data_IF_806759226847
#
_entry.id   IF_806759226847
#
_cell.length_a   1.000
_cell.length_b   1.000
_cell.length_c   1.000
_cell.angle_alpha   90.00
_cell.angle_beta   90.00
_cell.angle_gamma   90.00
#
_symmetry.space_group_name_H-M   'P 1'
#
loop_
_entity.id
_entity.type
_entity.pdbx_description
1 polymer ?
#
# COMPACT_ATOMS: atom_id res chain seq x y z
N UNK A 1 -16.92 -2.12 -7.25
CA UNK A 1 -15.24 -0.95 -8.09
C UNK A 1 -13.82 -1.83 -6.75
N UNK A 2 -14.40 -1.80 -5.66
CA UNK A 2 -12.93 -2.33 -4.75
C UNK A 2 -13.10 -4.29 -5.48
N UNK A 3 -13.70 -4.83 -6.22
CA UNK A 3 -13.79 -5.77 -6.23
C UNK A 3 -12.50 -6.08 -7.72
N UNK A 4 -12.36 -4.14 -8.56
CA UNK A 4 -11.16 -4.51 -9.66
C UNK A 4 -10.04 -4.55 -9.20
N UNK A 5 -9.88 -3.74 -7.97
CA UNK A 5 -8.10 -3.50 -7.18
C UNK A 5 -8.70 -4.79 -6.76
N UNK A 6 -9.03 -5.52 -5.91
CA UNK A 6 -8.51 -6.98 -5.38
C UNK A 6 -7.93 -8.31 -6.70
N UNK A 7 -8.74 -7.67 -7.82
CA UNK A 7 -8.54 -8.76 -9.06
C UNK A 7 -7.21 -8.65 -9.59
N UNK A 8 -6.40 -6.91 -9.68
CA UNK A 8 -5.27 -7.05 -10.46
C UNK A 8 -4.27 -7.10 -8.49
N UNK A 9 -4.30 -7.44 -7.66
CA UNK A 9 -3.33 -7.00 -5.91
C UNK A 9 -3.07 -8.48 -5.13
N UNK A 10 -4.47 -9.27 -5.92
CA UNK A 10 -4.78 -10.50 -4.63
C UNK A 10 -3.15 -11.17 -5.21
N UNK A 11 -2.23 -11.33 -6.22
CA UNK A 11 -1.78 -11.97 -6.33
C UNK A 11 -0.13 -11.57 -5.97
N UNK A 12 -0.01 -10.01 -6.23
CA UNK A 12 0.70 -8.80 -5.54
C UNK A 12 1.24 -9.04 -4.12
N UNK A 13 0.06 -8.92 -3.59
CA UNK A 13 0.06 -9.00 -1.81
C UNK A 13 0.20 -10.55 -0.96
N UNK A 14 0.98 -10.44 -0.51
CA UNK A 14 1.40 -11.76 0.36
C UNK A 14 -0.15 -11.91 1.69
N UNK A 15 -0.48 -12.73 1.50
CA UNK A 15 -1.37 -13.42 2.16
C UNK A 15 -0.97 -12.94 3.78
N UNK A 16 -2.10 -12.39 4.43
CA UNK A 16 -2.41 -11.91 5.85
C UNK A 16 -2.67 -12.71 6.87
N UNK A 17 -2.35 -13.57 7.25
CA UNK A 17 -2.27 -14.62 8.15
C UNK A 17 -3.19 -13.82 9.35
N UNK A 18 -4.12 -15.02 10.06
CA UNK A 18 -5.41 -13.77 10.86
C UNK A 18 -4.75 -13.10 11.94
N UNK A 19 -3.49 -13.50 12.55
CA UNK A 19 -2.62 -12.63 13.32
C UNK A 19 -1.98 -11.79 12.94
N UNK A 20 -1.72 -10.81 11.77
CA UNK A 20 -1.10 -10.09 11.31
C UNK A 20 -2.09 -9.07 11.10
N UNK A 21 -3.63 -9.55 10.45
CA UNK A 21 -4.08 -8.34 9.95
C UNK A 21 -5.00 -7.34 11.20
N UNK A 22 -5.16 -7.69 12.55
CA UNK A 22 -5.38 -7.03 13.95
C UNK A 22 -3.75 -6.08 13.77
N UNK A 23 -2.64 -6.10 13.75
CA UNK A 23 -1.51 -5.87 14.14
C UNK A 23 -1.23 -4.84 12.91
N UNK A 24 -1.71 -5.16 11.50
CA UNK A 24 -1.32 -4.18 10.65
C UNK A 24 -2.60 -3.22 10.63
N UNK A 25 -3.47 -3.32 10.90
CA UNK A 25 -4.84 -2.88 10.96
C UNK A 25 -4.39 -1.36 12.10
N UNK A 26 -3.71 -1.46 13.44
CA UNK A 26 -3.74 -0.85 14.25
C UNK A 26 -2.36 0.41 13.74
N UNK A 27 -1.45 -0.24 12.86
CA UNK A 27 -0.46 0.21 12.49
C UNK A 27 -0.93 1.99 11.21
N UNK A 28 -2.22 1.47 10.31
CA UNK A 28 -2.59 2.07 9.26
C UNK A 28 -3.62 2.68 9.81
N UNK A 29 -4.44 2.48 11.13
CA UNK A 29 -5.47 3.23 11.44
C UNK A 29 -5.05 4.00 12.17
N UNK A 30 -3.47 4.31 12.89
CA UNK A 30 -2.52 5.70 13.80
C UNK A 30 -1.64 6.45 12.72
N UNK A 31 -2.11 5.92 11.73
CA UNK A 31 -0.93 6.74 10.76
C UNK A 31 -1.26 8.37 10.77
N UNK A 32 -0.42 8.97 11.11
CA UNK A 32 1.12 8.75 10.78
C UNK A 32 2.13 8.30 11.94
N UNK A 33 1.17 8.46 13.09
CA UNK A 33 1.76 8.75 14.47
C UNK A 33 2.84 6.66 14.60
N UNK A 34 4.04 6.53 14.68
CA UNK A 34 5.01 5.33 14.85
C UNK A 34 4.40 4.99 15.91
N UNK A 35 4.37 3.42 15.88
CA UNK A 35 3.69 2.71 17.48
C UNK A 35 5.16 1.78 17.58
N UNK A 36 5.50 1.34 18.83
CA UNK A 36 6.17 0.24 19.13
C UNK A 36 5.19 -1.39 19.12
N UNK A 37 5.93 -2.34 19.02
CA UNK A 37 5.02 -3.65 19.35
C UNK A 37 4.19 -3.62 20.74
N UNK A 38 5.24 -2.94 21.67
CA UNK A 38 4.15 -3.25 23.11
C UNK A 38 3.28 -2.09 22.85
N UNK A 39 3.53 -1.30 22.64
CA UNK A 39 2.00 -0.32 22.61
C UNK A 39 0.82 -0.85 21.73
N UNK A 40 1.04 -1.79 20.37
CA UNK A 40 0.41 -2.44 19.50
C UNK A 40 -0.25 -3.79 20.56
N UNK A 41 0.62 -4.17 21.35
CA UNK A 41 0.28 -5.65 21.89
C UNK A 41 -0.93 -5.18 23.12
N UNK A 42 -0.90 -4.32 23.80
CA UNK A 42 -2.36 -3.26 24.43
C UNK A 42 -3.27 -2.76 24.30
N UNK A 43 -3.06 -3.23 22.62
CA UNK A 43 -4.30 -2.49 21.72
C UNK A 43 -4.97 -3.68 20.55
N UNK A 44 -4.81 -4.90 21.26
CA UNK A 44 -5.20 -6.12 20.32
C UNK A 44 -5.19 -7.35 21.37
N UNK A 45 -6.29 -8.08 20.72
CA UNK A 45 -6.10 -9.84 21.47
C UNK A 45 -5.64 -10.62 20.72
N UNK A 46 -4.54 -10.41 21.16
CA UNK A 46 -3.21 -11.32 20.73
C UNK A 46 -2.18 -11.26 21.61
N UNK A 47 -1.66 -12.32 22.38
CA UNK A 47 -0.43 -12.68 22.76
C UNK A 47 1.08 -11.28 22.28
N UNK A 48 1.63 -11.13 23.47
CA UNK A 48 2.81 -10.25 22.71
C UNK A 48 3.45 -11.14 21.88
N UNK A 49 3.91 -12.02 22.54
CA UNK A 49 4.49 -12.82 21.50
C UNK A 49 4.29 -13.10 19.86
N UNK A 50 3.37 -13.18 19.78
CA UNK A 50 1.96 -13.07 18.51
C UNK A 50 2.07 -11.73 18.07
N UNK A 51 2.13 -10.63 18.78
CA UNK A 51 2.56 -9.20 17.91
C UNK A 51 3.73 -9.35 17.66
N UNK A 52 4.96 -9.43 18.67
CA UNK A 52 6.14 -9.17 18.21
C UNK A 52 6.48 -10.29 16.71
N UNK A 53 6.02 -11.80 16.58
CA UNK A 53 6.06 -12.53 15.18
C UNK A 53 5.34 -11.80 14.49
N UNK A 54 4.08 -11.00 14.30
CA UNK A 54 3.86 -10.58 13.17
C UNK A 54 4.56 -9.13 12.73
N UNK A 55 4.74 -8.41 13.88
CA UNK A 55 4.90 -7.33 12.99
C UNK A 55 6.88 -7.73 12.83
N UNK A 56 7.20 -8.23 13.21
CA UNK A 56 8.63 -8.99 12.41
C UNK A 56 8.17 -9.11 10.92
N UNK A 57 7.58 -9.84 10.63
CA UNK A 57 6.82 -10.16 9.60
C UNK A 57 6.28 -9.18 8.41
N UNK A 58 5.30 -8.36 9.42
CA UNK A 58 5.00 -7.03 8.50
C UNK A 58 6.29 -5.94 7.98
N UNK A 59 7.18 -5.95 9.03
CA UNK A 59 8.81 -5.55 8.47
C UNK A 59 9.05 -6.08 7.05
N UNK A 60 9.26 -7.29 7.24
CA UNK A 60 9.92 -7.82 6.46
C UNK A 60 9.20 -7.91 5.25
N UNK A 61 7.91 -7.88 4.80
CA UNK A 61 6.97 -7.59 3.51
C UNK A 61 6.63 -5.79 3.11
N UNK A 62 7.28 -5.09 4.12
CA UNK A 62 7.51 -3.63 3.80
C UNK A 62 6.20 -3.61 4.12
N UNK A 63 5.15 -3.72 4.60
CA UNK A 63 3.77 -3.36 4.78
C UNK A 63 4.00 -2.26 6.48
N UNK A 64 4.74 -2.30 6.92
CA UNK A 64 5.16 -1.41 7.72
C UNK A 64 7.00 -0.96 8.30
N UNK A 65 7.39 0.29 8.19
CA UNK A 65 8.91 0.74 7.98
C UNK A 65 9.24 0.73 9.53
N UNK A 66 10.36 0.83 9.81
CA UNK A 66 10.76 1.77 11.06
C UNK A 66 10.59 3.13 11.12
N UNK A 67 10.55 3.54 12.03
CA UNK A 67 9.92 5.03 12.31
C UNK A 67 10.17 5.17 13.70
N UNK A 68 11.65 6.19 14.08
CA UNK A 68 11.86 6.60 15.62
C UNK A 68 12.37 5.34 16.35
N UNK A 69 11.40 5.10 17.08
CA UNK A 69 11.35 3.75 18.42
C UNK A 69 10.89 2.24 18.03
N UNK A 70 9.78 3.30 16.98
CA UNK A 70 8.94 1.88 16.53
C UNK A 70 8.18 2.04 14.92
N UNK A 71 7.43 1.58 14.59
CA UNK A 71 7.10 0.91 13.24
C UNK A 71 5.90 1.96 12.82
N UNK A 72 5.65 2.58 11.66
CA UNK A 72 4.78 3.09 10.43
C UNK A 72 4.21 2.31 9.49
N UNK A 73 2.78 2.30 9.11
CA UNK A 73 2.18 1.84 8.23
C UNK A 73 2.71 2.44 7.00
N UNK A 74 2.98 1.54 5.83
CA UNK A 74 3.33 2.29 4.67
C UNK A 74 1.81 2.22 3.35
N UNK A 75 1.54 2.61 2.27
CA UNK A 75 0.62 2.19 1.82
C UNK A 75 0.24 1.26 1.12
N UNK A 76 1.77 0.06 1.24
CA UNK A 76 1.44 -1.00 0.92
C UNK A 76 0.93 -1.52 2.01
N UNK A 77 0.75 -1.33 3.09
CA UNK A 77 0.06 -2.02 4.01
C UNK A 77 -1.37 -1.44 4.08
N UNK A 78 -1.88 -0.23 3.82
CA UNK A 78 -2.90 -0.10 3.32
C UNK A 78 -3.63 -0.61 2.16
N UNK A 79 -2.88 -0.99 1.02
CA UNK A 79 -3.18 -1.61 0.27
C UNK A 79 -3.43 -3.02 0.35
N UNK A 80 -2.88 -3.53 1.22
CA UNK A 80 -3.51 -5.17 1.83
C UNK A 80 -4.27 -5.46 2.88
N UNK A 81 -4.35 -4.23 3.51
CA UNK A 81 -5.73 -4.41 4.11
C UNK A 81 -6.82 -3.92 3.01
N UNK A 82 -6.80 -3.18 2.25
CA UNK A 82 -8.07 -3.06 1.48
C UNK A 82 -8.37 -4.49 0.18
N UNK A 83 -7.22 -5.30 -0.03
CA UNK A 83 -6.99 -6.17 -0.66
C UNK A 83 -7.51 -7.20 0.19
N UNK A 84 -7.69 -7.64 0.96
CA UNK A 84 -8.27 -8.79 1.95
C UNK A 84 -9.52 -8.05 2.47
N UNK A 85 -9.86 -6.86 3.31
CA UNK A 85 -10.87 -6.93 4.02
C UNK A 85 -11.82 -6.06 2.72
N UNK A 86 -11.80 -5.49 1.64
CA UNK A 86 -13.03 -4.70 0.82
C UNK A 86 -13.28 -4.04 1.39
N UNK A 87 -12.82 -2.74 2.25
CA UNK A 87 -13.48 -1.93 2.75
C UNK A 87 -13.07 -0.65 2.47
N UNK A 88 -13.80 0.43 2.08
CA UNK A 88 -13.17 1.48 1.36
C UNK A 88 -12.39 2.33 2.41
N UNK A 89 -12.51 2.35 3.63
CA UNK A 89 -11.58 3.05 5.10
C UNK A 89 -10.20 2.63 4.47
N UNK A 90 -9.91 1.95 3.65
CA UNK A 90 -8.95 1.27 3.63
C UNK A 90 -8.02 1.88 2.05
N UNK A 91 -8.88 2.62 1.36
CA UNK A 91 -9.15 3.37 0.54
C UNK A 91 -8.44 4.71 0.56
N UNK A 92 -9.39 5.20 1.69
CA UNK A 92 -8.93 6.46 2.26
C UNK A 92 -7.65 6.53 2.51
N UNK A 93 -7.01 5.39 3.72
CA UNK A 93 -5.90 5.21 4.70
C UNK A 93 -4.99 5.32 3.29
N UNK A 94 -4.96 4.55 2.04
CA UNK A 94 -4.37 5.01 0.65
C UNK A 94 -3.45 6.02 0.93
N UNK A 95 -4.85 6.99 0.05
CA UNK A 95 -5.31 8.51 -0.16
C UNK A 95 -3.83 9.14 1.04
N UNK A 96 -4.51 9.12 2.05
CA UNK A 96 -3.90 9.47 3.65
C UNK A 96 -2.42 9.36 3.14
N UNK A 97 -2.01 8.19 3.12
CA UNK A 97 -0.52 7.54 3.28
C UNK A 97 0.63 8.33 2.04
N UNK A 98 -0.43 8.43 1.20
CA UNK A 98 0.51 9.05 -0.27
C UNK A 98 0.26 10.64 -0.37
N UNK A 99 -0.37 10.92 0.47
CA UNK A 99 -0.91 12.67 0.71
C UNK A 99 -1.86 13.27 -0.63
N UNK A 100 -2.14 12.42 -1.00
CA UNK A 100 -3.24 12.67 -2.51
C UNK A 100 -4.48 13.06 -2.51
N UNK A 101 -5.33 14.51 -2.97
CA UNK A 101 -6.67 14.43 -3.10
C UNK A 101 -7.20 13.77 -3.58
N UNK A 102 -7.33 12.45 -4.57
CA UNK A 102 -8.44 11.98 -5.52
C UNK A 102 -9.34 11.92 -4.88
N UNK A 103 -10.36 11.60 -5.81
CA UNK A 103 -11.70 10.98 -5.29
C UNK A 103 -11.86 9.16 -5.78
N UNK A 104 -12.38 9.14 -5.13
CA UNK A 104 -13.10 7.63 -4.80
C UNK A 104 -12.60 6.47 -6.03
N UNK A 105 -13.35 7.21 -7.02
CA UNK A 105 -12.98 6.50 -8.58
C UNK A 105 -11.48 6.38 -9.15
N UNK A 106 -11.06 8.27 -8.96
CA UNK A 106 -9.90 7.95 -9.46
C UNK A 106 -8.96 7.14 -8.63
N UNK A 107 -8.73 7.17 -7.14
CA UNK A 107 -8.18 6.37 -6.53
C UNK A 107 -8.26 4.92 -6.75
N UNK A 108 -9.30 4.16 -7.37
CA UNK A 108 -9.76 2.89 -7.49
C UNK A 108 -9.09 2.63 -9.14
N UNK A 109 -9.17 3.74 -10.17
CA UNK A 109 -8.62 3.59 -11.25
C UNK A 109 -7.33 3.53 -11.23
N UNK A 110 -6.56 4.14 -10.87
CA UNK A 110 -5.11 4.36 -10.33
C UNK A 110 -4.72 2.74 -9.68
N UNK A 111 -4.94 2.45 -8.98
CA UNK A 111 -4.58 1.43 -7.82
C UNK A 111 -5.38 0.15 -8.87
N UNK A 112 -6.14 0.30 -9.70
CA UNK A 112 -6.01 -0.69 -10.91
C UNK A 112 -4.67 -0.72 -12.13
N UNK A 113 -4.66 0.18 -12.41
CA UNK A 113 -3.99 0.80 -13.31
C UNK A 113 -2.63 0.09 -12.67
N UNK A 114 -2.05 0.69 -11.35
CA UNK A 114 -0.60 0.32 -10.83
C UNK A 114 -0.89 -1.00 -10.63
N UNK A 115 -1.40 -1.65 -9.91
CA UNK A 115 -1.44 -3.66 -9.83
C UNK A 115 -1.10 -3.91 -11.38
N UNK A 116 -1.90 -3.51 -12.40
CA UNK A 116 -1.84 -4.09 -13.51
C UNK A 116 -0.31 -3.76 -14.17
N UNK A 117 0.37 -2.31 -13.83
CA UNK A 117 1.57 -2.44 -13.93
C UNK A 117 2.75 -3.51 -13.54
N UNK A 118 2.46 -3.26 -11.89
CA UNK A 118 2.71 -4.26 -11.28
C UNK A 118 3.63 -5.86 -12.06
N UNK A 119 2.28 -6.07 -11.85
CA UNK A 119 1.67 -7.44 -12.19
C UNK A 119 3.00 -7.96 -13.46
N UNK A 120 2.50 -6.90 -14.60
CA UNK A 120 2.94 -7.15 -16.45
C UNK A 120 4.87 -6.77 -15.44
N UNK A 121 4.95 -6.25 -15.04
CA UNK A 121 6.84 -6.18 -14.51
C UNK A 121 7.28 -7.36 -13.53
N UNK A 122 6.45 -8.05 -13.08
CA UNK A 122 6.32 -9.40 -12.06
C UNK A 122 6.89 -9.46 -10.73
N UNK A 123 6.98 -8.08 -10.64
CA UNK A 123 7.34 -7.56 -8.97
C UNK A 123 5.75 -8.08 -7.99
N UNK A 124 6.56 -8.25 -7.52
CA UNK A 124 5.41 -8.61 -5.46
C UNK A 124 5.47 -6.84 -4.65
N UNK A 125 4.26 -6.29 -3.86
CA UNK A 125 3.99 -5.74 -3.28
C UNK A 125 5.17 -5.08 -2.31
N UNK A 126 5.72 -5.81 -2.17
CA UNK A 126 6.87 -6.30 -1.05
C UNK A 126 8.42 -5.70 -2.36
N UNK A 127 8.10 -5.74 -3.49
CA UNK A 127 9.47 -5.13 -4.52
C UNK A 127 9.17 -4.04 -4.89
N UNK A 128 8.12 -3.64 -5.40
CA UNK A 128 7.54 -2.36 -5.90
C UNK A 128 8.21 -1.04 -5.73
N UNK A 129 8.48 -0.34 -5.75
CA UNK A 129 8.97 0.88 -4.92
C UNK A 129 7.22 2.23 -4.94
N UNK A 130 6.96 1.90 -4.21
CA UNK A 130 5.25 2.58 -4.33
C UNK A 130 5.07 3.22 -3.33
N UNK A 131 5.99 3.13 -2.24
CA UNK A 131 5.72 3.85 -1.09
C UNK A 131 5.12 5.68 -1.32
N UNK A 132 5.90 6.34 -2.33
CA UNK A 132 6.08 7.62 -3.14
C UNK A 132 4.95 7.63 -3.58
N UNK A 133 4.46 8.35 -3.71
CA UNK A 133 3.30 8.63 -5.05
C UNK A 133 3.61 8.84 -6.58
N UNK A 134 5.12 9.70 -6.54
CA UNK A 134 5.37 10.20 -8.30
C UNK A 134 6.28 8.89 -8.41
N UNK A 135 7.09 8.46 -7.45
CA UNK A 135 7.50 6.97 -8.06
C UNK A 135 6.60 6.05 -8.54
N UNK A 136 5.50 5.74 -7.56
CA UNK A 136 4.45 4.65 -8.17
C UNK A 136 4.16 4.87 -10.00
N UNK A 137 3.86 6.15 -10.05
CA UNK A 137 3.17 6.50 -11.10
C UNK A 137 4.49 6.15 -12.29
N UNK A 138 5.78 5.92 -11.71
CA UNK A 138 6.18 5.13 -12.88
C UNK A 138 6.41 4.04 -13.49
N UNK A 139 5.80 2.87 -12.75
CA UNK A 139 5.13 2.10 -13.23
C UNK A 139 3.87 1.98 -13.96
N UNK A 140 3.23 3.09 -13.91
CA UNK A 140 1.99 2.52 -15.19
C UNK A 140 2.84 3.65 -15.88
N UNK A 141 3.60 4.46 -16.16
CA UNK A 141 3.92 5.02 -17.54
C UNK A 141 4.58 4.66 -18.11
N UNK A 142 5.84 3.62 -17.83
CA UNK A 142 6.53 2.68 -18.77
C UNK A 142 6.16 1.17 -18.84
N UNK A 143 4.09 1.24 -18.50
CA UNK A 143 3.94 0.09 -19.29
C UNK A 143 2.25 0.50 -19.78
N UNK A 144 1.94 1.85 -19.86
CA UNK A 144 0.31 2.38 -19.96
C UNK A 144 -0.24 1.88 -21.77
N UNK A 145 0.96 2.03 -23.15
CA UNK A 145 0.46 1.49 -23.94
C UNK A 145 0.67 -0.48 -24.19
N UNK A 146 1.21 -0.94 -23.04
CA UNK A 146 1.02 -2.25 -23.19
C UNK A 146 -0.25 -2.79 -21.83
N UNK A 147 -0.67 -2.16 -21.28
CA UNK A 147 -1.61 -2.10 -19.95
C UNK A 147 -3.27 -2.79 -20.96
N UNK A 148 -3.19 -2.34 -22.04
CA UNK A 148 -4.75 -2.34 -22.83
C UNK A 148 -5.76 -1.98 -21.59
N UNK A 149 -6.01 -1.13 -20.97
CA UNK A 149 -6.88 -0.36 -20.04
C UNK A 149 -7.71 -0.27 -20.20
N UNK A 150 -8.75 -0.40 -19.95
CA UNK A 150 -10.62 0.17 -19.86
C UNK A 150 -10.64 1.82 -20.41
N UNK A 151 -11.17 2.29 -21.84
CA UNK A 151 -11.17 3.45 -21.89
C UNK A 151 -11.25 4.43 -21.02
N UNK A 152 -12.23 4.32 -19.81
CA UNK A 152 -12.76 5.16 -18.72
C UNK A 152 -11.21 5.12 -17.74
N UNK A 153 -11.00 3.76 -17.67
CA UNK A 153 -9.84 3.59 -16.62
C UNK A 153 -8.53 4.79 -16.96
N UNK A 154 -8.07 4.94 -18.41
CA UNK A 154 -7.00 5.29 -19.33
C UNK A 154 -7.21 6.93 -19.16
N UNK A 155 -8.22 6.93 -19.61
CA UNK A 155 -8.71 8.84 -19.36
C UNK A 155 -8.90 9.23 -18.21
N UNK A 156 -8.97 8.23 -16.86
CA UNK A 156 -9.14 9.14 -15.59
C UNK A 156 -7.57 9.56 -15.13
N UNK A 157 -6.96 7.90 -15.54
CA UNK A 157 -5.36 8.08 -14.78
C UNK A 157 -4.43 9.17 -15.67
N UNK A 158 -4.51 9.05 -16.86
CA UNK A 158 -3.56 9.64 -17.58
C UNK A 158 -3.28 11.46 -17.39
N UNK A 159 -4.24 11.81 -16.95
CA UNK A 159 -3.58 13.22 -16.15
C UNK A 159 -3.24 13.52 -14.96
N UNK A 160 -3.28 12.42 -14.27
CA UNK A 160 -2.73 11.89 -13.02
C UNK A 160 -1.18 11.83 -12.89
N UNK A 161 -0.72 11.01 -14.35
CA UNK A 161 0.35 10.77 -14.89
C UNK A 161 1.20 12.09 -14.97
N UNK A 162 2.11 12.87 -13.87
CA UNK A 162 3.05 13.80 -14.60
C UNK A 162 4.80 12.88 -14.16
N UNK A 163 4.92 13.82 -15.18
CA UNK A 163 6.86 13.35 -14.85
C UNK A 163 7.15 13.82 -13.86
N UNK A 164 8.14 12.95 -13.25
CA UNK A 164 8.44 13.53 -11.79
C UNK A 164 9.27 14.92 -11.58
N UNK A 165 8.71 15.87 -11.27
CA UNK A 165 9.48 17.40 -10.85
C UNK A 165 9.95 16.89 -9.59
N UNK A 166 11.02 16.66 -9.30
CA UNK A 166 11.36 16.31 -7.84
C UNK A 166 10.68 14.92 -6.84
N UNK A 167 11.29 14.18 -6.52
CA UNK A 167 11.20 13.57 -5.17
C UNK A 167 11.32 13.66 -4.18
N UNK A 168 10.33 13.75 -3.26
CA UNK A 168 10.02 13.79 -1.35
C UNK A 168 9.43 12.65 -1.07
N UNK A 169 10.42 11.72 0.05
CA UNK A 169 10.13 10.71 0.58
C UNK A 169 10.37 9.16 0.02
N UNK A 170 11.68 8.83 0.30
CA UNK A 170 12.00 7.68 0.09
C UNK A 170 11.61 6.36 0.71
N UNK A 171 11.58 5.21 -0.02
CA UNK A 171 11.07 3.63 0.93
C UNK A 171 12.72 3.53 1.39
N UNK A 172 13.52 4.15 1.49
CA UNK A 172 15.09 3.63 1.76
C UNK A 172 15.55 4.46 2.61
N UNK A 173 15.91 4.08 3.83
CA UNK A 173 16.88 5.08 4.70
C UNK A 173 17.17 3.40 5.84
N UNK A 174 18.27 2.33 4.37
CA UNK A 174 19.04 1.46 5.18
C UNK A 174 20.22 1.79 4.20
N UNK A 175 21.18 2.25 4.64
CA UNK A 175 22.50 1.56 4.40
C UNK A 175 22.58 1.06 5.71
#
# INVERSE_FOLDING_TARGET
>A
MLGLIRYFWQDLTPPLPEGWRPVLKRYVERWPKPLTPYAVAKEVELSTSAVYRAVYALAKNRLILPAGRGYQATVKGAIALLVEEEDPRWLDAVRKIWGVGLGDTAATFYLAALGAAIQKLSFTIREAYICDWVASQAYIITQLDRLRLPPAVEETIRPLLKFPEGTHHSCSRYK
#
